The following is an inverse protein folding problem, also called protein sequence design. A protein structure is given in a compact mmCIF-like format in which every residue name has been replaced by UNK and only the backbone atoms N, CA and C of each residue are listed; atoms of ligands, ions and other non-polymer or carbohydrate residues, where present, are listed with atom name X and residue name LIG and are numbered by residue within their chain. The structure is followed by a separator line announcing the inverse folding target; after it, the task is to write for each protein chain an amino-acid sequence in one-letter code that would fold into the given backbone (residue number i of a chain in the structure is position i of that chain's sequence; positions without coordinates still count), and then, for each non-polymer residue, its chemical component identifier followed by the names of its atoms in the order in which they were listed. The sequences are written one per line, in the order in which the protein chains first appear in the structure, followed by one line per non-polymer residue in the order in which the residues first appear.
data_IF_561949700900
#
_entry.id   IF_561949700900
#
_cell.length_a   1.000
_cell.length_b   1.000
_cell.length_c   1.000
_cell.angle_alpha   90.00
_cell.angle_beta   90.00
_cell.angle_gamma   90.00
#
_symmetry.space_group_name_H-M   'P 1'
#
loop_
_entity.id
_entity.type
_entity.pdbx_description
1 polymer ?
2 non-polymer ?
3 water ?
#
# COMPACT_ATOMS: atom_id res chain seq x y z
N UNK A 12 -4.57 -11.59 22.83
CA UNK A 12 -3.55 -11.31 23.83
C UNK A 12 -2.80 -10.03 23.50
N UNK A 13 -2.47 -9.27 24.54
CA UNK A 13 -1.79 -7.99 24.40
C UNK A 13 -0.64 -7.91 25.39
N UNK A 14 0.19 -6.89 25.24
CA UNK A 14 1.32 -6.69 26.14
C UNK A 14 2.57 -7.45 25.77
N UNK A 15 2.70 -7.87 24.53
CA UNK A 15 3.89 -8.61 24.09
C UNK A 15 4.28 -8.15 22.70
N UNK A 16 5.58 -8.14 22.45
CA UNK A 16 6.14 -7.85 21.14
C UNK A 16 6.76 -9.11 20.57
N UNK A 17 6.42 -9.44 19.32
CA UNK A 17 6.92 -10.62 18.64
C UNK A 17 7.68 -10.17 17.40
N UNK A 18 9.01 -10.14 17.49
CA UNK A 18 9.87 -9.74 16.39
C UNK A 18 10.74 -10.94 16.02
N UNK A 19 10.61 -11.41 14.79
CA UNK A 19 11.42 -12.53 14.33
C UNK A 19 11.19 -13.81 15.10
N UNK A 20 9.95 -14.08 15.50
CA UNK A 20 9.61 -15.27 16.24
C UNK A 20 9.96 -15.23 17.71
N UNK A 21 10.48 -14.11 18.22
CA UNK A 21 10.84 -13.96 19.62
C UNK A 21 9.79 -13.10 20.31
N UNK A 22 9.01 -13.72 21.20
CA UNK A 22 8.03 -12.97 21.98
C UNK A 22 8.71 -12.33 23.17
N UNK A 23 8.60 -11.01 23.28
CA UNK A 23 9.14 -10.25 24.40
C UNK A 23 7.99 -9.67 25.21
N UNK A 24 8.00 -9.89 26.52
CA UNK A 24 7.10 -9.17 27.40
C UNK A 24 7.47 -7.70 27.41
N UNK A 25 6.47 -6.83 27.28
CA UNK A 25 6.73 -5.41 27.15
C UNK A 25 5.52 -4.61 27.60
N UNK A 26 5.79 -3.36 27.98
CA UNK A 26 4.77 -2.37 28.29
C UNK A 26 5.09 -1.11 27.52
N UNK A 27 4.19 -0.12 27.62
CA UNK A 27 4.37 1.12 26.86
C UNK A 27 5.62 1.87 27.33
N UNK A 28 6.00 1.71 28.59
CA UNK A 28 7.21 2.38 29.09
C UNK A 28 8.48 1.81 28.48
N UNK A 29 8.43 0.62 27.89
CA UNK A 29 9.61 0.02 27.28
C UNK A 29 9.90 0.57 25.89
N UNK A 30 9.12 1.54 25.41
CA UNK A 30 9.28 2.09 24.07
C UNK A 30 9.73 3.54 24.17
N UNK A 31 10.73 3.91 23.37
CA UNK A 31 11.24 5.26 23.31
C UNK A 31 10.67 5.95 22.07
N UNK A 32 10.04 7.10 22.27
CA UNK A 32 9.41 7.81 21.16
C UNK A 32 10.47 8.57 20.37
N UNK A 33 10.66 8.18 19.11
CA UNK A 33 11.64 8.81 18.23
C UNK A 33 11.02 9.83 17.29
N UNK A 34 9.75 10.17 17.49
CA UNK A 34 9.11 11.19 16.69
C UNK A 34 7.99 10.69 15.81
N UNK A 35 7.10 11.58 15.40
CA UNK A 35 5.99 11.21 14.52
C UNK A 35 6.47 11.08 13.09
N UNK A 36 5.96 10.07 12.40
CA UNK A 36 6.24 9.87 10.99
C UNK A 36 5.17 10.56 10.15
N UNK A 37 5.62 11.33 9.16
CA UNK A 37 4.68 11.99 8.27
C UNK A 37 3.85 13.06 8.98
N UNK A 38 2.69 13.34 8.38
CA UNK A 38 1.77 14.34 8.91
C UNK A 38 0.35 13.88 8.63
N UNK A 39 -0.61 14.62 9.19
CA UNK A 39 -2.01 14.30 9.01
C UNK A 39 -2.43 13.02 9.71
N UNK A 42 -4.85 10.58 12.23
CA UNK A 42 -3.81 9.58 12.15
C UNK A 42 -2.49 10.04 12.75
N UNK A 43 -1.97 9.25 13.68
CA UNK A 43 -0.71 9.58 14.37
C UNK A 43 0.09 8.29 14.51
N UNK A 44 1.09 8.12 13.64
CA UNK A 44 1.96 6.95 13.65
C UNK A 44 3.34 7.37 14.11
N UNK A 45 3.79 6.81 15.23
CA UNK A 45 5.09 7.11 15.78
C UNK A 45 6.14 6.13 15.29
N UNK A 46 7.39 6.59 15.25
CA UNK A 46 8.54 5.71 15.14
C UNK A 46 9.13 5.56 16.54
N UNK A 47 9.23 4.34 17.03
CA UNK A 47 9.66 4.10 18.39
C UNK A 47 10.73 3.01 18.42
N UNK A 48 11.51 3.03 19.51
CA UNK A 48 12.59 2.09 19.73
C UNK A 48 12.27 1.22 20.94
N UNK A 49 12.37 -0.10 20.76
CA UNK A 49 12.18 -1.04 21.85
C UNK A 49 13.47 -1.10 22.67
N UNK A 50 13.41 -0.56 23.89
CA UNK A 50 14.63 -0.41 24.70
C UNK A 50 15.25 -1.74 25.08
N UNK A 51 14.48 -2.83 25.07
CA UNK A 51 15.00 -4.11 25.54
C UNK A 51 15.83 -4.83 24.48
N UNK A 52 15.62 -4.53 23.20
CA UNK A 52 16.36 -5.22 22.14
C UNK A 52 17.07 -4.22 21.23
N UNK A 53 16.52 -3.02 21.10
CA UNK A 53 17.04 -2.04 20.16
C UNK A 53 16.31 -1.97 18.85
N UNK A 54 15.31 -2.82 18.64
CA UNK A 54 14.51 -2.77 17.41
C UNK A 54 13.80 -1.42 17.32
N UNK A 55 13.69 -0.91 16.09
CA UNK A 55 12.89 0.26 15.80
C UNK A 55 11.61 -0.19 15.11
N UNK A 56 10.47 0.36 15.55
CA UNK A 56 9.16 -0.08 15.09
C UNK A 56 8.28 1.13 14.83
N UNK A 57 7.21 0.90 14.07
CA UNK A 57 6.15 1.88 13.87
C UNK A 57 5.03 1.59 14.85
N UNK A 58 4.53 2.65 15.50
CA UNK A 58 3.51 2.51 16.54
C UNK A 58 2.35 3.43 16.21
N UNK A 59 1.17 2.86 16.06
CA UNK A 59 -0.06 3.62 15.90
C UNK A 59 -0.73 3.78 17.26
N UNK A 60 -1.04 5.02 17.62
CA UNK A 60 -1.64 5.35 18.91
C UNK A 60 -3.11 5.71 18.71
N UNK A 61 -4.01 4.92 19.30
CA UNK A 61 -5.44 5.19 19.28
C UNK A 61 -5.84 5.69 20.67
N UNK A 62 -6.23 6.95 20.76
CA UNK A 62 -6.59 7.55 22.03
C UNK A 62 -8.02 7.19 22.41
N UNK A 63 -8.22 6.87 23.69
CA UNK A 63 -9.54 6.51 24.18
C UNK A 63 -10.52 7.66 24.04
N UNK A 64 -10.05 8.90 24.18
CA UNK A 64 -10.90 10.08 24.03
C UNK A 64 -11.04 10.52 22.58
N UNK A 65 -10.51 9.77 21.64
CA UNK A 65 -10.58 10.14 20.24
C UNK A 65 -11.99 10.01 19.68
N UNK A 66 -12.09 10.26 18.38
CA UNK A 66 -13.37 10.17 17.70
C UNK A 66 -13.86 8.72 17.67
N UNK A 67 -15.10 8.51 18.07
CA UNK A 67 -15.66 7.16 18.10
C UNK A 67 -15.79 6.56 16.70
N UNK A 68 -15.74 7.39 15.65
CA UNK A 68 -15.82 6.88 14.30
C UNK A 68 -14.46 6.40 13.80
N UNK A 69 -13.42 7.20 14.01
CA UNK A 69 -12.08 6.80 13.59
C UNK A 69 -11.58 5.62 14.43
N UNK A 70 -11.90 5.62 15.73
CA UNK A 70 -11.49 4.51 16.58
C UNK A 70 -12.19 3.22 16.17
N UNK A 71 -13.47 3.30 15.79
CA UNK A 71 -14.18 2.13 15.31
C UNK A 71 -13.54 1.59 14.04
N UNK A 72 -12.99 2.47 13.20
CA UNK A 72 -12.34 2.02 11.97
C UNK A 72 -10.97 1.43 12.25
N UNK A 73 -10.23 2.00 13.20
CA UNK A 73 -8.92 1.48 13.54
C UNK A 73 -9.02 0.07 14.08
N UNK A 74 -10.05 -0.21 14.89
CA UNK A 74 -10.21 -1.53 15.48
C UNK A 74 -10.54 -2.58 14.44
N UNK A 75 -11.38 -2.24 13.46
CA UNK A 75 -11.71 -3.19 12.41
C UNK A 75 -10.52 -3.43 11.49
N UNK A 76 -9.74 -2.38 11.21
CA UNK A 76 -8.54 -2.55 10.41
C UNK A 76 -7.47 -3.34 11.16
N UNK A 77 -7.36 -3.11 12.47
CA UNK A 77 -6.46 -3.92 13.28
C UNK A 77 -6.88 -5.38 13.26
N UNK A 78 -8.19 -5.64 13.23
CA UNK A 78 -8.68 -7.01 13.18
C UNK A 78 -8.18 -7.73 11.93
N UNK A 79 -8.28 -7.08 10.77
CA UNK A 79 -7.78 -7.68 9.53
C UNK A 79 -6.28 -7.85 9.58
N UNK A 80 -5.57 -6.85 10.10
CA UNK A 80 -4.11 -6.93 10.20
C UNK A 80 -3.69 -8.10 11.09
N UNK A 81 -4.37 -8.27 12.23
CA UNK A 81 -4.02 -9.35 13.13
C UNK A 81 -4.28 -10.72 12.52
N UNK A 82 -5.22 -10.81 11.59
CA UNK A 82 -5.52 -12.08 10.92
C UNK A 82 -4.64 -12.33 9.70
N UNK A 83 -3.93 -11.31 9.21
CA UNK A 83 -3.09 -11.43 8.02
C UNK A 83 -1.65 -11.79 8.35
N UNK A 84 -1.42 -12.53 9.44
CA UNK A 84 -0.06 -12.86 9.86
C UNK A 84 0.64 -13.81 8.90
N UNK A 85 -0.09 -14.49 8.02
CA UNK A 85 0.50 -15.44 7.09
C UNK A 85 0.67 -14.89 5.69
N UNK A 86 0.32 -13.63 5.45
CA UNK A 86 0.53 -13.02 4.14
C UNK A 86 1.81 -12.19 4.17
N UNK A 87 2.81 -12.52 3.35
CA UNK A 87 4.06 -11.74 3.35
C UNK A 87 3.97 -10.41 2.63
N UNK A 88 2.81 -10.06 2.07
CA UNK A 88 2.65 -8.82 1.32
C UNK A 88 1.79 -7.80 2.06
N UNK A 89 1.57 -8.01 3.36
CA UNK A 89 0.79 -7.09 4.19
C UNK A 89 1.66 -6.72 5.38
N UNK A 90 1.66 -5.41 5.73
CA UNK A 90 2.48 -4.95 6.84
C UNK A 90 2.03 -5.64 8.12
N UNK A 91 2.98 -6.28 8.79
CA UNK A 91 2.69 -7.15 9.92
C UNK A 91 2.61 -6.38 11.23
N UNK A 92 1.78 -6.87 12.12
CA UNK A 92 1.63 -6.32 13.47
C UNK A 92 2.48 -7.12 14.43
N UNK A 93 3.33 -6.43 15.19
CA UNK A 93 4.19 -7.07 16.17
C UNK A 93 3.53 -7.27 17.52
N UNK A 94 2.53 -6.45 17.86
CA UNK A 94 1.86 -6.56 19.13
C UNK A 94 1.10 -5.29 19.44
N UNK A 95 0.37 -5.34 20.54
CA UNK A 95 -0.45 -4.23 20.99
C UNK A 95 -0.21 -3.96 22.47
N UNK A 96 -0.50 -2.72 22.87
CA UNK A 96 -0.48 -2.31 24.27
C UNK A 96 -1.78 -1.58 24.58
N UNK A 97 -2.44 -1.99 25.65
CA UNK A 97 -3.71 -1.40 26.05
C UNK A 97 -3.50 -0.77 27.43
N UNK A 98 -3.45 0.56 27.46
CA UNK A 98 -3.40 1.30 28.71
C UNK A 98 -4.79 1.81 29.05
N UNK A 99 -4.89 2.55 30.15
CA UNK A 99 -6.18 3.05 30.59
C UNK A 99 -6.73 4.15 29.68
N UNK A 100 -5.87 4.80 28.89
CA UNK A 100 -6.29 5.91 28.05
C UNK A 100 -5.90 5.76 26.59
N UNK A 101 -5.17 4.71 26.22
CA UNK A 101 -4.64 4.59 24.88
C UNK A 101 -4.56 3.12 24.46
N UNK A 102 -4.51 2.91 23.15
CA UNK A 102 -4.16 1.62 22.56
C UNK A 102 -3.03 1.87 21.59
N UNK A 103 -1.90 1.19 21.81
CA UNK A 103 -0.73 1.32 20.94
C UNK A 103 -0.60 0.06 20.10
N UNK A 104 -0.55 0.23 18.78
CA UNK A 104 -0.43 -0.86 17.82
C UNK A 104 0.97 -0.81 17.23
N UNK A 105 1.75 -1.87 17.45
CA UNK A 105 3.12 -1.94 16.96
C UNK A 105 3.16 -2.65 15.62
N UNK A 106 3.77 -2.00 14.63
CA UNK A 106 3.89 -2.55 13.29
C UNK A 106 5.36 -2.57 12.88
N UNK A 107 5.67 -3.46 11.94
CA UNK A 107 7.04 -3.51 11.41
C UNK A 107 7.36 -2.21 10.70
N UNK A 108 8.56 -1.69 10.95
CA UNK A 108 8.96 -0.41 10.39
C UNK A 108 9.38 -0.60 8.94
N UNK A 109 8.72 0.11 8.03
CA UNK A 109 9.11 0.16 6.63
C UNK A 109 9.88 1.44 6.35
N UNK A 110 10.39 1.55 5.13
CA UNK A 110 11.13 2.73 4.73
C UNK A 110 10.24 3.91 4.44
N UNK A 111 9.50 3.84 3.33
CA UNK A 111 8.57 4.89 2.94
C UNK A 111 7.57 4.30 1.96
N UNK A 112 6.66 5.14 1.49
CA UNK A 112 5.61 4.70 0.56
C UNK A 112 6.02 5.03 -0.88
N UNK A 113 5.27 4.44 -1.82
CA UNK A 113 5.55 4.65 -3.23
C UNK A 113 5.29 6.09 -3.64
N UNK A 114 4.37 6.77 -2.97
CA UNK A 114 4.10 8.18 -3.27
C UNK A 114 5.33 9.03 -2.99
N UNK A 115 5.98 8.83 -1.84
CA UNK A 115 7.17 9.59 -1.51
C UNK A 115 8.39 9.11 -2.29
N UNK A 116 8.41 7.85 -2.71
CA UNK A 116 9.45 7.40 -3.62
C UNK A 116 9.34 8.11 -4.96
N UNK A 117 8.11 8.31 -5.44
CA UNK A 117 7.91 9.04 -6.68
C UNK A 117 8.38 10.49 -6.55
N UNK A 118 8.02 11.14 -5.44
CA UNK A 118 8.41 12.53 -5.23
C UNK A 118 9.93 12.65 -5.08
N UNK A 119 10.56 11.68 -4.43
CA UNK A 119 12.02 11.70 -4.29
C UNK A 119 12.72 11.34 -5.60
N UNK A 120 12.11 10.45 -6.40
CA UNK A 120 12.67 10.12 -7.69
C UNK A 120 12.59 11.29 -8.66
N UNK A 121 11.58 12.15 -8.51
CA UNK A 121 11.31 13.26 -9.43
C UNK A 121 11.19 12.78 -10.87
N UNK A 122 10.63 11.60 -11.07
CA UNK A 122 10.45 11.06 -12.39
C UNK A 122 9.84 9.66 -12.36
N UNK A 123 9.79 9.01 -13.53
CA UNK A 123 9.23 7.67 -13.59
C UNK A 123 9.99 6.68 -12.73
N UNK A 124 9.29 5.63 -12.32
CA UNK A 124 9.88 4.52 -11.58
C UNK A 124 10.07 3.36 -12.54
N UNK A 125 11.25 2.71 -12.57
CA UNK A 125 11.51 1.69 -13.58
C UNK A 125 10.50 0.57 -13.54
N UNK A 126 10.27 -0.04 -14.72
CA UNK A 126 9.30 -1.11 -14.83
C UNK A 126 9.68 -2.31 -13.96
N UNK A 127 10.98 -2.59 -13.83
CA UNK A 127 11.42 -3.70 -13.00
C UNK A 127 10.91 -3.57 -11.58
N UNK A 128 11.02 -2.37 -11.02
CA UNK A 128 10.52 -2.13 -9.66
C UNK A 128 9.01 -2.25 -9.62
N UNK A 129 8.32 -1.68 -10.60
CA UNK A 129 6.86 -1.76 -10.64
C UNK A 129 6.36 -3.17 -10.88
N UNK A 130 7.18 -4.04 -11.48
CA UNK A 130 6.78 -5.43 -11.65
C UNK A 130 6.72 -6.17 -10.33
N UNK A 131 7.78 -6.06 -9.52
CA UNK A 131 7.76 -6.65 -8.19
C UNK A 131 6.66 -6.05 -7.34
N UNK A 132 6.42 -4.75 -7.50
CA UNK A 132 5.34 -4.09 -6.77
C UNK A 132 3.98 -4.63 -7.19
N UNK A 133 3.81 -4.86 -8.50
CA UNK A 133 2.53 -5.38 -9.00
C UNK A 133 2.26 -6.78 -8.47
N UNK A 134 3.30 -7.63 -8.43
CA UNK A 134 3.14 -8.99 -7.93
C UNK A 134 2.74 -8.97 -6.46
N UNK A 135 3.38 -8.11 -5.67
CA UNK A 135 3.10 -8.07 -4.23
C UNK A 135 1.69 -7.57 -3.94
N UNK A 136 1.26 -6.50 -4.63
CA UNK A 136 -0.01 -5.88 -4.30
C UNK A 136 -1.18 -6.76 -4.76
N UNK A 137 -1.05 -7.40 -5.92
CA UNK A 137 -2.12 -8.27 -6.41
C UNK A 137 -2.28 -9.47 -5.48
N UNK A 138 -1.17 -10.06 -5.03
CA UNK A 138 -1.26 -11.18 -4.11
C UNK A 138 -1.76 -10.76 -2.75
N UNK A 139 -1.47 -9.52 -2.34
CA UNK A 139 -2.03 -9.01 -1.09
C UNK A 139 -3.54 -8.83 -1.20
N UNK A 140 -4.01 -8.29 -2.33
CA UNK A 140 -5.44 -8.12 -2.52
C UNK A 140 -6.15 -9.45 -2.69
N UNK A 141 -5.54 -10.39 -3.42
CA UNK A 141 -6.13 -11.71 -3.57
C UNK A 141 -6.20 -12.45 -2.25
N UNK A 142 -5.19 -12.26 -1.39
CA UNK A 142 -5.23 -12.87 -0.06
C UNK A 142 -6.39 -12.32 0.76
N UNK A 143 -6.55 -11.00 0.77
CA UNK A 143 -7.64 -10.39 1.54
C UNK A 143 -8.99 -10.86 1.04
N UNK A 144 -9.14 -11.03 -0.27
CA UNK A 144 -10.41 -11.46 -0.84
C UNK A 144 -10.69 -12.93 -0.53
N UNK A 145 -9.73 -13.80 -0.83
CA UNK A 145 -9.98 -15.24 -0.77
C UNK A 145 -10.05 -15.74 0.67
N UNK A 146 -9.06 -15.39 1.49
CA UNK A 146 -8.94 -15.95 2.83
C UNK A 146 -9.76 -15.20 3.88
N UNK A 147 -10.10 -13.94 3.62
CA UNK A 147 -10.82 -13.13 4.60
C UNK A 147 -12.07 -12.45 4.07
N UNK A 148 -12.32 -12.48 2.76
CA UNK A 148 -13.49 -11.80 2.23
C UNK A 148 -13.45 -10.30 2.36
N UNK A 149 -12.26 -9.72 2.41
CA UNK A 149 -12.08 -8.28 2.61
C UNK A 149 -11.81 -7.63 1.26
N UNK A 150 -12.52 -6.54 0.98
CA UNK A 150 -12.26 -5.70 -0.18
C UNK A 150 -11.55 -4.45 0.30
N UNK A 151 -10.39 -4.16 -0.31
CA UNK A 151 -9.57 -3.03 0.13
C UNK A 151 -10.31 -1.71 -0.06
N UNK A 152 -10.73 -1.43 -1.30
CA UNK A 152 -11.51 -0.25 -1.68
C UNK A 152 -10.73 1.05 -1.57
N UNK A 153 -9.39 1.00 -1.60
CA UNK A 153 -8.58 2.22 -1.61
C UNK A 153 -7.11 1.95 -1.92
N UNK A 154 -6.82 1.47 -3.12
CA UNK A 154 -5.44 1.23 -3.55
C UNK A 154 -4.87 2.51 -4.15
N UNK A 155 -3.69 2.91 -3.68
CA UNK A 155 -3.04 4.13 -4.14
C UNK A 155 -1.58 4.08 -3.71
N UNK A 156 -0.71 4.90 -4.31
CA UNK A 156 0.72 4.82 -3.99
C UNK A 156 1.06 5.08 -2.52
N UNK A 157 0.22 5.80 -1.79
CA UNK A 157 0.50 6.06 -0.39
C UNK A 157 0.24 4.85 0.51
N UNK A 158 -0.39 3.80 -0.02
CA UNK A 158 -0.66 2.59 0.72
C UNK A 158 0.30 1.45 0.37
N UNK A 159 1.32 1.73 -0.44
CA UNK A 159 2.31 0.74 -0.85
C UNK A 159 3.63 1.11 -0.18
N UNK A 160 4.10 0.27 0.72
CA UNK A 160 5.30 0.54 1.49
C UNK A 160 6.46 -0.31 1.00
N UNK A 161 7.67 0.27 1.06
CA UNK A 161 8.90 -0.44 0.75
C UNK A 161 9.92 -0.17 1.84
N UNK A 162 10.90 -1.07 1.96
CA UNK A 162 11.94 -0.93 2.97
C UNK A 162 13.31 -1.20 2.35
N UNK A 163 14.35 -1.01 3.17
CA UNK A 163 15.72 -1.19 2.71
C UNK A 163 16.01 -2.63 2.28
N UNK A 164 15.24 -3.59 2.78
CA UNK A 164 15.47 -5.00 2.49
C UNK A 164 14.75 -5.47 1.23
N UNK A 165 14.15 -4.56 0.48
CA UNK A 165 13.50 -4.91 -0.77
C UNK A 165 12.06 -5.36 -0.65
N UNK A 166 11.52 -5.43 0.56
CA UNK A 166 10.14 -5.86 0.74
C UNK A 166 9.17 -4.79 0.21
N UNK A 167 8.06 -5.26 -0.34
CA UNK A 167 6.98 -4.39 -0.80
C UNK A 167 5.69 -4.92 -0.18
N UNK A 168 5.02 -4.08 0.61
CA UNK A 168 3.87 -4.54 1.38
C UNK A 168 2.75 -3.51 1.31
N UNK A 169 1.54 -3.99 1.53
CA UNK A 169 0.33 -3.17 1.51
C UNK A 169 -0.08 -2.83 2.93
N UNK A 170 -0.66 -1.63 3.11
CA UNK A 170 -1.11 -1.18 4.42
C UNK A 170 -2.31 -0.26 4.25
N UNK A 171 -2.89 0.11 5.38
CA UNK A 171 -3.96 1.11 5.47
C UNK A 171 -5.12 0.78 4.52
N UNK A 172 -5.81 -0.30 4.86
CA UNK A 172 -7.04 -0.69 4.18
C UNK A 172 -8.19 -0.70 5.17
N UNK A 173 -9.27 0.00 4.83
CA UNK A 173 -10.44 0.06 5.69
C UNK A 173 -10.87 1.47 6.06
N UNK A 189 -13.50 6.29 0.27
CA UNK A 189 -12.30 6.09 -0.52
C UNK A 189 -11.88 7.33 -1.30
N UNK A 190 -10.63 7.34 -1.73
CA UNK A 190 -10.11 8.49 -2.49
C UNK A 190 -10.74 8.51 -3.88
N UNK A 191 -11.33 9.66 -4.23
CA UNK A 191 -12.04 9.78 -5.51
C UNK A 191 -11.10 9.70 -6.70
N UNK A 192 -9.82 10.03 -6.54
CA UNK A 192 -8.90 10.03 -7.67
C UNK A 192 -8.66 8.63 -8.21
N UNK A 193 -8.80 7.61 -7.36
CA UNK A 193 -8.54 6.23 -7.76
C UNK A 193 -9.81 5.38 -7.79
N UNK A 194 -10.98 6.01 -7.79
CA UNK A 194 -12.23 5.27 -7.76
C UNK A 194 -12.56 4.70 -9.15
N UNK A 195 -13.04 3.46 -9.16
CA UNK A 195 -13.40 2.80 -10.39
C UNK A 195 -14.69 3.38 -10.96
N UNK A 196 -14.94 3.19 -12.26
CA UNK A 196 -16.19 3.70 -12.85
C UNK A 196 -17.44 3.16 -12.17
N UNK A 197 -17.47 1.87 -11.82
CA UNK A 197 -18.67 1.31 -11.22
C UNK A 197 -18.88 1.79 -9.78
N UNK A 198 -17.81 2.15 -9.08
CA UNK A 198 -17.96 2.74 -7.76
C UNK A 198 -18.51 4.16 -7.85
N UNK A 199 -18.25 4.84 -8.96
CA UNK A 199 -18.78 6.19 -9.15
C UNK A 199 -20.24 6.14 -9.59
N UNK A 200 -20.56 5.28 -10.55
CA UNK A 200 -21.90 5.17 -11.13
C UNK A 200 -22.27 3.70 -11.21
N UNK A 201 -22.82 3.12 -10.12
CA UNK A 201 -23.22 1.71 -10.06
C UNK A 201 -24.24 1.32 -11.12
N UNK A 211 -16.26 -5.53 -6.10
CA UNK A 211 -15.60 -6.81 -6.33
C UNK A 211 -14.24 -6.60 -6.97
N UNK A 212 -14.24 -6.12 -8.22
CA UNK A 212 -13.02 -5.87 -8.97
C UNK A 212 -12.65 -4.38 -8.99
N UNK A 213 -13.23 -3.59 -8.08
CA UNK A 213 -12.96 -2.15 -8.08
C UNK A 213 -11.51 -1.84 -7.72
N UNK A 214 -10.89 -2.70 -6.90
CA UNK A 214 -9.49 -2.49 -6.56
C UNK A 214 -8.56 -2.68 -7.75
N UNK A 215 -8.99 -3.44 -8.76
CA UNK A 215 -8.16 -3.64 -9.94
C UNK A 215 -7.96 -2.31 -10.67
N UNK A 216 -9.01 -1.50 -10.75
CA UNK A 216 -8.90 -0.20 -11.42
C UNK A 216 -7.96 0.74 -10.68
N UNK A 217 -8.07 0.80 -9.35
CA UNK A 217 -7.21 1.69 -8.57
C UNK A 217 -5.75 1.29 -8.70
N UNK A 218 -5.46 0.01 -8.88
CA UNK A 218 -4.09 -0.43 -9.05
C UNK A 218 -3.53 0.01 -10.40
N UNK A 219 -4.36 -0.04 -11.45
CA UNK A 219 -3.90 0.39 -12.76
C UNK A 219 -3.60 1.88 -12.80
N UNK A 220 -4.43 2.68 -12.13
CA UNK A 220 -4.15 4.12 -12.06
C UNK A 220 -2.86 4.38 -11.30
N UNK A 221 -2.63 3.64 -10.21
CA UNK A 221 -1.39 3.79 -9.46
C UNK A 221 -0.19 3.37 -10.28
N UNK A 222 -0.34 2.35 -11.14
CA UNK A 222 0.77 1.91 -11.97
C UNK A 222 1.11 2.94 -13.05
N UNK A 223 0.09 3.55 -13.66
CA UNK A 223 0.34 4.59 -14.66
C UNK A 223 1.03 5.78 -14.02
N UNK A 224 0.54 6.20 -12.85
CA UNK A 224 1.13 7.35 -12.17
C UNK A 224 2.60 7.12 -11.83
N UNK A 225 2.91 5.93 -11.32
CA UNK A 225 4.30 5.65 -10.95
C UNK A 225 5.17 5.43 -12.18
N UNK A 226 4.62 4.83 -13.23
CA UNK A 226 5.42 4.54 -14.42
C UNK A 226 5.74 5.79 -15.23
N UNK A 227 4.88 6.81 -15.16
CA UNK A 227 5.08 8.04 -15.90
C UNK A 227 5.56 9.19 -15.03
N UNK A 228 5.43 9.08 -13.70
CA UNK A 228 5.70 10.21 -12.82
C UNK A 228 4.63 11.27 -12.83
N UNK A 229 3.52 11.07 -13.54
CA UNK A 229 2.45 12.04 -13.64
C UNK A 229 1.13 11.35 -13.32
N UNK A 230 0.32 11.98 -12.48
CA UNK A 230 -1.01 11.46 -12.22
C UNK A 230 -1.84 11.53 -13.50
N UNK A 231 -2.49 10.45 -13.93
CA UNK A 231 -3.07 10.42 -15.28
C UNK A 231 -4.18 11.43 -15.50
N UNK A 232 -4.91 11.82 -14.47
CA UNK A 232 -5.98 12.82 -14.60
C UNK A 232 -5.42 14.15 -14.12
N UNK A 233 -4.82 14.89 -15.04
CA UNK A 233 -4.09 16.10 -14.71
C UNK A 233 -5.00 17.33 -14.73
N UNK A 234 -4.64 18.32 -13.91
CA UNK A 234 -5.30 19.63 -13.88
C UNK A 234 -6.78 19.50 -13.51
N UNK A 235 -7.07 18.70 -12.49
CA UNK A 235 -8.41 18.56 -11.94
C UNK A 235 -8.46 19.31 -10.61
N UNK A 236 -9.25 20.38 -10.57
CA UNK A 236 -9.30 21.23 -9.38
C UNK A 236 -10.24 20.71 -8.30
N UNK A 237 -11.15 19.78 -8.64
CA UNK A 237 -12.07 19.21 -7.68
C UNK A 237 -12.13 17.70 -7.85
N UNK A 238 -12.64 17.04 -6.80
CA UNK A 238 -12.80 15.58 -6.87
C UNK A 238 -13.83 15.19 -7.92
N UNK A 239 -14.88 16.00 -8.09
CA UNK A 239 -15.90 15.68 -9.07
C UNK A 239 -15.34 15.72 -10.49
N UNK A 240 -14.45 16.68 -10.76
CA UNK A 240 -13.86 16.78 -12.08
C UNK A 240 -13.07 15.52 -12.43
N UNK A 241 -12.43 14.89 -11.44
CA UNK A 241 -11.76 13.63 -11.68
C UNK A 241 -12.76 12.55 -12.07
N UNK A 242 -13.90 12.50 -11.37
CA UNK A 242 -14.89 11.46 -11.65
C UNK A 242 -15.47 11.60 -13.05
N UNK A 243 -15.69 12.84 -13.50
CA UNK A 243 -16.20 13.05 -14.85
C UNK A 243 -15.21 12.56 -15.90
N UNK A 244 -13.92 12.83 -15.69
CA UNK A 244 -12.91 12.35 -16.64
C UNK A 244 -12.79 10.84 -16.59
N UNK A 245 -13.00 10.22 -15.43
CA UNK A 245 -12.96 8.77 -15.34
C UNK A 245 -14.05 8.15 -16.22
N UNK A 246 -15.25 8.74 -16.21
CA UNK A 246 -16.38 8.18 -16.94
C UNK A 246 -16.42 8.64 -18.40
N UNK A 247 -16.07 9.89 -18.68
CA UNK A 247 -16.21 10.43 -20.02
C UNK A 247 -15.01 10.15 -20.92
N UNK A 248 -13.81 10.11 -20.36
CA UNK A 248 -12.60 9.93 -21.14
C UNK A 248 -12.21 8.46 -21.21
N UNK A 249 -11.38 8.13 -22.21
CA UNK A 249 -10.87 6.79 -22.36
C UNK A 249 -9.89 6.47 -21.24
N UNK A 250 -9.69 5.19 -20.93
CA UNK A 250 -8.72 4.81 -19.89
C UNK A 250 -7.35 5.37 -20.17
N UNK A 251 -6.67 5.92 -19.17
CA UNK A 251 -5.32 6.46 -19.40
C UNK A 251 -4.25 5.39 -19.38
N UNK A 252 -4.02 4.76 -20.54
CA UNK A 252 -3.08 3.65 -20.63
C UNK A 252 -1.64 4.18 -20.62
N UNK A 253 -0.69 3.25 -20.60
CA UNK A 253 0.71 3.63 -20.59
C UNK A 253 1.14 4.16 -21.96
N UNK A 254 2.06 5.12 -22.00
CA UNK A 254 2.57 5.59 -23.30
C UNK A 254 3.38 4.51 -24.00
N UNK A 255 3.47 4.65 -25.32
CA UNK A 255 4.20 3.69 -26.13
C UNK A 255 5.62 4.06 -26.47
N UNK A 256 6.09 5.24 -26.06
CA UNK A 256 7.41 5.72 -26.41
C UNK A 256 8.37 5.76 -25.23
N UNK A 257 8.09 4.99 -24.17
CA UNK A 257 8.93 4.95 -22.99
C UNK A 257 9.59 3.60 -22.78
N UNK A 258 9.54 2.71 -23.78
CA UNK A 258 10.20 1.42 -23.67
C UNK A 258 9.49 0.41 -22.80
N UNK A 259 8.25 0.66 -22.41
CA UNK A 259 7.50 -0.32 -21.62
C UNK A 259 7.29 -1.59 -22.43
N UNK A 260 7.47 -2.73 -21.77
CA UNK A 260 7.25 -4.01 -22.43
C UNK A 260 5.78 -4.19 -22.75
N UNK A 261 5.51 -5.07 -23.72
CA UNK A 261 4.12 -5.36 -24.07
C UNK A 261 3.34 -5.97 -22.94
N UNK A 262 4.01 -6.75 -22.08
CA UNK A 262 3.32 -7.36 -20.95
C UNK A 262 2.83 -6.29 -19.96
N UNK A 263 3.67 -5.29 -19.68
CA UNK A 263 3.27 -4.22 -18.77
C UNK A 263 2.10 -3.43 -19.33
N UNK A 264 2.19 -3.03 -20.60
CA UNK A 264 1.10 -2.29 -21.23
C UNK A 264 -0.19 -3.10 -21.25
N UNK A 265 -0.08 -4.43 -21.42
CA UNK A 265 -1.27 -5.28 -21.43
C UNK A 265 -1.88 -5.38 -20.05
N UNK A 266 -1.05 -5.49 -19.00
CA UNK A 266 -1.58 -5.61 -17.65
C UNK A 266 -2.32 -4.34 -17.24
N UNK A 267 -1.76 -3.17 -17.57
CA UNK A 267 -2.42 -1.91 -17.26
C UNK A 267 -3.73 -1.78 -18.04
N UNK A 268 -3.69 -2.12 -19.33
CA UNK A 268 -4.91 -2.03 -20.14
C UNK A 268 -6.00 -2.93 -19.58
N UNK A 269 -5.62 -4.12 -19.07
CA UNK A 269 -6.61 -5.02 -18.47
C UNK A 269 -7.15 -4.44 -17.17
N UNK A 270 -6.28 -3.84 -16.35
CA UNK A 270 -6.74 -3.22 -15.11
C UNK A 270 -7.69 -2.07 -15.39
N UNK A 271 -7.38 -1.25 -16.41
CA UNK A 271 -8.17 -0.06 -16.73
C UNK A 271 -9.34 -0.35 -17.64
N UNK A 272 -9.97 -1.52 -17.53
CA UNK A 272 -11.20 -1.80 -18.24
C UNK A 272 -12.35 -1.06 -17.56
N UNK A 273 -13.01 -0.18 -18.30
CA UNK A 273 -14.04 0.66 -17.68
C UNK A 273 -15.28 -0.16 -17.34
N UNK A 274 -15.66 -1.09 -18.20
CA UNK A 274 -16.80 -1.97 -17.92
C UNK A 274 -16.38 -2.99 -16.87
N UNK A 275 -16.93 -2.85 -15.65
CA UNK A 275 -16.52 -3.68 -14.54
C UNK A 275 -16.89 -5.15 -14.72
N UNK A 276 -17.78 -5.47 -15.64
CA UNK A 276 -18.15 -6.85 -15.92
C UNK A 276 -17.14 -7.55 -16.83
N UNK A 277 -16.27 -6.80 -17.51
CA UNK A 277 -15.20 -7.36 -18.31
C UNK A 277 -13.84 -7.23 -17.64
N UNK A 278 -13.78 -6.61 -16.46
CA UNK A 278 -12.52 -6.47 -15.74
C UNK A 278 -12.14 -7.80 -15.12
N UNK A 279 -10.89 -8.25 -15.27
CA UNK A 279 -10.54 -9.61 -14.85
C UNK A 279 -10.57 -9.80 -13.35
N UNK A 280 -10.87 -11.03 -12.94
CA UNK A 280 -10.78 -11.41 -11.54
C UNK A 280 -9.31 -11.44 -11.11
N UNK A 281 -9.09 -11.60 -9.80
CA UNK A 281 -7.73 -11.80 -9.31
C UNK A 281 -7.16 -13.12 -9.81
N UNK A 282 -8.02 -14.13 -9.98
CA UNK A 282 -7.56 -15.41 -10.52
C UNK A 282 -6.99 -15.23 -11.92
N UNK A 283 -7.60 -14.37 -12.74
CA UNK A 283 -7.12 -14.15 -14.09
C UNK A 283 -5.88 -13.27 -14.10
N UNK A 284 -5.82 -12.28 -13.21
CA UNK A 284 -4.65 -11.40 -13.17
C UNK A 284 -3.39 -12.15 -12.75
N UNK A 285 -3.52 -13.11 -11.83
CA UNK A 285 -2.37 -13.85 -11.34
C UNK A 285 -1.74 -14.74 -12.42
N UNK A 286 -2.45 -14.98 -13.52
CA UNK A 286 -1.91 -15.75 -14.63
C UNK A 286 -1.37 -14.87 -15.75
N UNK A 287 -1.48 -13.55 -15.61
CA UNK A 287 -1.00 -12.64 -16.66
C UNK A 287 0.51 -12.76 -16.78
N UNK A 288 1.01 -12.68 -18.03
CA UNK A 288 2.43 -12.86 -18.29
C UNK A 288 3.28 -11.84 -17.55
N UNK A 289 2.73 -10.65 -17.31
CA UNK A 289 3.45 -9.65 -16.52
C UNK A 289 3.67 -10.13 -15.10
N UNK A 290 2.66 -10.77 -14.50
CA UNK A 290 2.80 -11.32 -13.16
C UNK A 290 3.76 -12.50 -13.17
N UNK A 291 3.61 -13.40 -14.15
CA UNK A 291 4.44 -14.60 -14.20
C UNK A 291 5.92 -14.23 -14.40
N UNK A 292 6.20 -13.15 -15.12
CA UNK A 292 7.59 -12.77 -15.35
C UNK A 292 8.27 -12.35 -14.06
N UNK A 293 7.64 -11.45 -13.30
CA UNK A 293 8.25 -10.90 -12.10
C UNK A 293 8.00 -11.73 -10.85
N UNK A 294 7.28 -12.85 -10.98
CA UNK A 294 7.25 -13.81 -9.88
C UNK A 294 8.59 -14.51 -9.72
N UNK A 295 9.29 -14.75 -10.83
CA UNK A 295 10.55 -15.49 -10.82
C UNK A 295 11.77 -14.65 -11.17
N UNK A 296 11.59 -13.49 -11.79
CA UNK A 296 12.73 -12.66 -12.17
C UNK A 296 13.40 -12.08 -10.94
N UNK A 297 14.73 -12.06 -10.95
CA UNK A 297 15.52 -11.51 -9.86
C UNK A 297 15.64 -10.00 -10.05
N UNK A 298 15.07 -9.23 -9.12
CA UNK A 298 15.12 -7.78 -9.17
C UNK A 298 15.62 -7.28 -7.83
N UNK A 299 16.70 -6.50 -7.84
CA UNK A 299 17.31 -5.97 -6.62
C UNK A 299 16.56 -4.69 -6.22
N UNK A 300 15.41 -4.89 -5.59
CA UNK A 300 14.64 -3.76 -5.09
C UNK A 300 15.36 -3.08 -3.93
N UNK A 301 16.11 -3.85 -3.14
CA UNK A 301 16.80 -3.29 -1.99
C UNK A 301 17.82 -2.23 -2.41
N UNK A 302 18.68 -2.57 -3.36
CA UNK A 302 19.70 -1.62 -3.81
C UNK A 302 19.08 -0.40 -4.48
N UNK A 303 18.03 -0.62 -5.28
CA UNK A 303 17.35 0.50 -5.91
C UNK A 303 16.70 1.40 -4.86
N UNK A 304 16.13 0.80 -3.81
CA UNK A 304 15.51 1.59 -2.75
C UNK A 304 16.54 2.47 -2.05
N UNK A 305 17.72 1.92 -1.76
CA UNK A 305 18.74 2.69 -1.06
C UNK A 305 19.31 3.80 -1.95
N UNK A 306 19.40 3.57 -3.26
CA UNK A 306 19.89 4.60 -4.16
C UNK A 306 18.94 5.79 -4.22
N UNK A 307 17.62 5.52 -4.27
CA UNK A 307 16.65 6.61 -4.32
C UNK A 307 16.63 7.38 -3.01
N UNK A 308 16.68 6.68 -1.88
CA UNK A 308 16.67 7.34 -0.59
C UNK A 308 17.93 8.18 -0.37
N UNK A 309 19.05 7.79 -0.97
CA UNK A 309 20.27 8.56 -0.84
C UNK A 309 20.16 9.91 -1.56
N UNK A 310 19.33 10.00 -2.58
CA UNK A 310 19.11 11.26 -3.25
C UNK A 310 18.39 12.24 -2.34
N UNK A 311 18.57 13.53 -2.60
CA UNK A 311 18.12 14.59 -1.70
C UNK A 311 17.10 15.47 -2.40
N UNK A 312 15.97 15.70 -1.73
CA UNK A 312 15.04 16.75 -2.11
C UNK A 312 15.19 18.00 -1.24
N UNK A 313 15.69 17.84 -0.03
CA UNK A 313 15.93 18.96 0.88
C UNK A 313 17.18 18.70 1.71
X LIG B 1 4.77 3.91 7.85
X LIG B 1 4.32 2.72 8.26
X LIG B 1 5.17 1.71 8.46
X LIG B 1 6.49 1.84 8.26
X LIG B 1 6.08 4.11 7.63
X LIG B 1 6.99 3.07 7.84
X LIG B 1 2.98 2.86 8.37
X LIG B 1 2.09 1.95 8.75
X LIG B 1 3.82 6.16 7.29
X LIG B 1 3.17 7.05 8.32
X LIG B 1 3.42 8.50 7.94
X LIG B 1 2.75 8.81 6.62
X LIG B 1 3.15 6.36 5.94
X LIG B 1 3.24 8.21 4.32
X LIG B 1 3.55 7.12 3.30
X LIG B 1 0.79 2.18 8.88
X LIG B 1 -1.22 0.82 9.56
X LIG B 1 -1.53 1.25 11.00
X LIG B 1 -2.89 0.69 11.43
X LIG B 1 -4.04 1.46 11.24
X LIG B 1 -5.28 0.97 11.64
X LIG B 1 -5.37 -0.29 12.22
X LIG B 1 -4.22 -1.06 12.41
X LIG B 1 -2.99 -0.56 12.01
X LIG B 1 2.97 7.52 1.94
X LIG B 1 -0.60 0.75 11.79
X LIG B 1 -1.53 2.57 11.07
X LIG B 1 3.75 4.74 7.71
X LIG B 1 2.63 4.09 8.04
X LIG B 1 4.66 0.54 8.87
X LIG B 1 3.06 7.80 5.59
X LIG B 1 0.23 1.05 9.28
X LIG B 1 1.19 0.12 9.41
X LIG B 1 2.36 0.68 9.08
X LIG B 1 3.17 9.39 3.98
#
# INVERSE_FOLDING_TARGET
MGHHHHHHSAKQTGYLTIGGQRYQAEINDLENLGEMGSGTCGQVWKMRFRKTGHVIAVKQMRRSGNKEENKRILMDLDVVLKSHDCPYIVQCFGTFITNTDVFIAMELMGTCAEKLKKRMQGPIPERILGKMTVAIVKALYYLKEKHGVIHRDVKPSNILLDERGQIKLCDFGISGRLVDSKAKTRSAGCAAYMAPERIDPPDPTKPDYDIRADVWSLGISLVELATGQFPYKNCKTDFEVLTKVLQEEPPLLPGHMGFSGDFQSFVKDCLTKDHRKRPKYNKLLEHSFIKRYETLEVDVASWFKDVMAKTRSPRTSG
24N C4 C5 C6 N1 N3 C2 CAI CAK CAL CAM CAN CAO CAQ CAR CAT CAU CAY CAZ CBA CBB CBC CBD CBE CBF CBI FBG FBH NAG NAH NAJ NAP NAV NAW NAX OAS
#
